data_IF_432644260406
#
_entry.id   IF_432644260406
#
_cell.length_a   1.000
_cell.length_b   1.000
_cell.length_c   1.000
_cell.angle_alpha   90.00
_cell.angle_beta   90.00
_cell.angle_gamma   90.00
#
_symmetry.space_group_name_H-M   'P 1'
#
loop_
_entity.id
_entity.type
_entity.pdbx_description
1 polymer ?
#
# COMPACT_ATOMS: atom_id res chain seq x y z
N UNK A 1 -3.83 -14.40 8.00
CA UNK A 1 -3.63 -13.09 7.42
C UNK A 1 -4.55 -12.39 7.93
N UNK A 2 -6.14 -12.23 7.93
CA UNK A 2 -7.22 -11.50 7.90
C UNK A 2 -6.95 -10.62 8.93
N UNK A 3 -7.02 -11.93 10.21
CA UNK A 3 -6.83 -11.26 11.93
C UNK A 3 -5.57 -10.21 11.67
N UNK A 4 -4.56 -10.02 10.85
CA UNK A 4 -3.50 -9.35 11.30
C UNK A 4 -4.03 -7.54 10.13
N UNK A 5 -4.56 -7.98 9.13
CA UNK A 5 -5.05 -6.85 8.53
C UNK A 5 -6.29 -6.15 8.93
N UNK A 6 -7.06 -6.95 9.93
CA UNK A 6 -8.13 -6.60 10.83
C UNK A 6 -7.54 -5.59 11.49
N UNK A 7 -6.36 -6.51 12.74
CA UNK A 7 -5.76 -5.30 13.88
C UNK A 7 -5.13 -4.43 12.96
N UNK A 8 -4.69 -4.31 12.15
CA UNK A 8 -4.07 -2.88 11.90
C UNK A 8 -4.46 -2.11 11.11
N UNK A 9 -5.58 -2.44 10.71
CA UNK A 9 -6.83 -0.76 10.01
C UNK A 9 -7.94 -0.15 11.03
N UNK A 10 -8.00 -1.59 12.21
CA UNK A 10 -8.49 -1.19 13.55
C UNK A 10 -7.64 -0.06 15.11
N UNK A 11 -6.57 -0.15 14.19
CA UNK A 11 -5.51 0.11 14.94
C UNK A 11 -5.51 -0.52 16.66
N UNK A 12 -5.53 -2.15 16.46
CA UNK A 12 -5.47 -2.78 17.58
C UNK A 12 -4.23 -3.14 17.76
N UNK A 13 -3.35 -2.15 18.54
CA UNK A 13 -1.69 -2.59 18.67
C UNK A 13 -1.61 -3.92 19.71
N UNK A 14 -2.37 -4.19 20.59
CA UNK A 14 -2.55 -5.45 21.66
C UNK A 14 -2.66 -6.91 20.81
N UNK A 15 -3.67 -6.82 19.34
CA UNK A 15 -3.96 -7.51 18.64
C UNK A 15 -2.35 -7.67 18.01
N UNK A 16 -1.96 -6.85 16.83
CA UNK A 16 -0.60 -6.74 16.67
C UNK A 16 0.59 -7.65 17.15
N UNK A 17 0.45 -7.05 18.18
CA UNK A 17 1.61 -8.13 18.79
C UNK A 17 1.79 -9.46 18.97
N UNK A 18 0.21 -9.53 20.13
CA UNK A 18 -0.52 -10.78 20.15
C UNK A 18 0.15 -11.49 18.91
N UNK A 19 -0.11 -11.21 17.67
CA UNK A 19 -0.30 -12.00 16.19
C UNK A 19 1.48 -12.12 15.93
N UNK A 20 2.44 -11.04 16.37
CA UNK A 20 3.98 -11.47 15.79
C UNK A 20 4.17 -12.29 17.01
N UNK A 21 3.86 -12.23 17.97
CA UNK A 21 4.46 -13.55 18.88
C UNK A 21 3.57 -14.60 18.31
N UNK A 22 2.60 -14.72 18.14
CA UNK A 22 2.39 -16.36 17.31
C UNK A 22 2.60 -16.29 16.01
N UNK A 23 3.89 -16.40 15.36
CA UNK A 23 4.76 -16.45 14.42
C UNK A 23 4.12 -15.73 12.88
N UNK A 24 3.19 -14.73 13.04
CA UNK A 24 3.14 -13.77 12.20
C UNK A 24 4.04 -12.98 11.31
N UNK A 25 4.52 -13.25 10.34
CA UNK A 25 5.53 -12.80 9.76
C UNK A 25 5.52 -11.65 8.93
N UNK A 26 5.62 -10.00 9.74
CA UNK A 26 5.56 -8.86 8.77
C UNK A 26 6.00 -9.01 7.38
N UNK A 27 7.64 -9.59 7.29
CA UNK A 27 8.14 -9.35 6.18
C UNK A 27 7.33 -10.40 4.85
N UNK A 28 6.63 -11.62 5.35
CA UNK A 28 5.80 -12.15 4.27
C UNK A 28 4.71 -11.74 4.45
N UNK A 29 4.09 -11.24 5.40
CA UNK A 29 2.64 -10.31 5.49
C UNK A 29 2.82 -9.07 4.25
N UNK A 30 3.93 -8.19 4.71
CA UNK A 30 3.58 -7.01 3.30
C UNK A 30 4.06 -7.09 2.17
N UNK A 31 3.05 -7.47 1.49
CA UNK A 31 3.36 -7.48 0.21
C UNK A 31 3.01 -6.70 -0.47
N UNK A 32 3.20 -5.74 -1.99
CA UNK A 32 3.19 -4.63 -2.50
C UNK A 32 1.56 -4.44 -2.52
N UNK A 33 0.64 -5.43 -3.11
CA UNK A 33 -0.93 -4.96 -3.25
C UNK A 33 -1.29 -4.96 -1.71
N UNK A 34 -0.88 -5.60 -0.90
CA UNK A 34 -1.38 -5.73 0.38
C UNK A 34 -1.12 -4.12 1.24
N UNK A 35 0.14 -3.83 0.75
CA UNK A 35 1.15 -2.22 1.71
C UNK A 35 -0.18 -1.44 1.18
N UNK A 36 -0.56 -1.32 -0.45
CA UNK A 36 -1.58 -0.38 -1.28
C UNK A 36 -2.72 -0.57 -0.64
N UNK A 37 -3.32 -1.66 -0.48
CA UNK A 37 -4.76 -2.05 0.55
C UNK A 37 -4.83 -1.03 1.93
N UNK A 38 -3.43 -0.74 2.63
CA UNK A 38 -3.48 -0.41 3.55
C UNK A 38 -3.39 0.49 3.67
N UNK A 39 -2.40 1.34 3.18
CA UNK A 39 -2.48 2.25 2.52
C UNK A 39 -4.00 3.30 2.40
N UNK A 40 -4.50 2.73 1.19
CA UNK A 40 -6.20 2.84 1.08
C UNK A 40 -6.98 3.09 1.83
N UNK A 41 -6.81 2.45 3.06
CA UNK A 41 -7.58 1.80 4.28
C UNK A 41 -8.68 3.17 4.77
N UNK A 42 -10.15 3.53 4.33
CA UNK A 42 -10.62 4.53 5.15
C UNK A 42 -11.47 3.63 6.59
N UNK A 43 -10.87 2.94 6.94
CA UNK A 43 -11.12 2.34 8.90
C UNK A 43 -10.50 2.81 9.64
N UNK A 44 -9.52 3.88 9.40
CA UNK A 44 -8.65 4.11 10.59
C UNK A 44 -8.74 5.60 10.67
N UNK A 45 -8.26 6.39 11.70
CA UNK A 45 -8.52 7.83 11.97
C UNK A 45 -8.25 8.52 10.22
N UNK A 46 -8.86 10.06 10.39
CA UNK A 46 -8.91 10.99 9.66
C UNK A 46 -7.48 11.30 9.39
N UNK A 47 -6.53 11.43 8.11
CA UNK A 47 -5.00 11.67 7.84
C UNK A 47 -4.87 12.70 6.48
N UNK A 48 -3.53 13.36 6.14
CA UNK A 48 -3.83 14.05 6.16
C UNK A 48 -3.02 14.11 4.31
N UNK A 49 -2.75 12.44 4.11
CA UNK A 49 -2.05 12.01 2.92
C UNK A 49 -2.48 12.55 2.08
N UNK A 50 -4.12 12.48 1.68
CA UNK A 50 -4.32 13.25 0.33
C UNK A 50 -4.45 14.70 -0.01
N UNK A 51 -4.31 15.20 0.75
CA UNK A 51 -3.74 16.87 0.61
C UNK A 51 -2.05 16.79 0.59
N UNK A 52 -1.46 16.26 0.98
CA UNK A 52 0.15 16.49 0.87
C UNK A 52 0.24 15.94 -0.77
N UNK A 53 -0.15 14.74 -1.04
CA UNK A 53 -0.31 14.16 -2.25
C UNK A 53 -0.61 14.95 -3.39
N UNK A 54 -1.69 15.71 -3.09
CA UNK A 54 -2.30 17.32 -3.96
C UNK A 54 -1.35 17.99 -4.34
N UNK A 55 -0.04 18.25 -3.36
CA UNK A 55 1.19 19.09 -3.91
C UNK A 55 1.88 18.52 -4.61
N UNK A 56 2.00 17.15 -4.82
CA UNK A 56 2.64 16.21 -5.86
C UNK A 56 2.33 15.81 -7.38
N UNK A 57 0.88 15.73 -7.01
CA UNK A 57 0.07 15.03 -8.17
C UNK A 57 -1.46 15.94 -7.78
N UNK A 58 -1.27 17.42 -8.46
CA UNK A 58 -2.46 18.17 -8.48
C UNK A 58 -3.90 17.48 -9.20
N UNK A 59 -3.44 16.75 -10.12
CA UNK A 59 -5.05 16.26 -11.25
C UNK A 59 -5.59 15.41 -10.54
N UNK A 60 -5.22 14.65 -9.66
CA UNK A 60 -6.14 13.51 -8.62
C UNK A 60 -7.77 13.13 -9.10
N UNK A 61 -8.27 12.12 -9.47
CA UNK A 61 -9.88 11.93 -9.98
C UNK A 61 -10.20 11.54 -8.49
N UNK A 62 -11.65 11.58 -8.46
CA UNK A 62 -12.55 10.95 -7.85
C UNK A 62 -12.34 9.48 -7.62
N UNK A 63 -12.48 8.60 -6.60
CA UNK A 63 -12.14 7.55 -6.31
C UNK A 63 -10.00 7.08 -6.26
N UNK A 64 -9.97 7.46 -6.93
CA UNK A 64 -8.48 7.27 -7.15
C UNK A 64 -7.63 6.18 -6.27
N UNK A 65 -7.07 5.75 -6.61
CA UNK A 65 -6.26 4.10 -5.52
C UNK A 65 -4.91 4.38 -5.93
N UNK A 66 -4.12 5.21 -4.55
CA UNK A 66 -2.85 5.30 -4.24
C UNK A 66 -2.18 4.28 -4.42
N UNK A 67 -1.14 4.53 -5.41
CA UNK A 67 0.13 3.60 -5.77
C UNK A 67 1.39 4.11 -4.56
N UNK A 68 2.10 2.83 -3.82
CA UNK A 68 3.52 3.07 -3.92
C UNK A 68 4.13 4.16 -4.07
N UNK A 69 3.82 4.44 -5.95
CA UNK A 69 5.12 5.65 -5.98
C UNK A 69 3.90 7.03 -5.49
N UNK A 70 2.93 7.13 -5.54
CA UNK A 70 2.43 7.93 -5.11
C UNK A 70 2.81 8.01 -3.70
N UNK A 71 2.96 7.03 -2.87
CA UNK A 71 3.15 6.96 -1.23
C UNK A 71 4.67 7.53 -1.38
N UNK A 72 5.38 7.45 -1.90
CA UNK A 72 6.85 8.00 -2.45
C UNK A 72 7.30 8.99 -2.51
N UNK A 73 6.45 9.62 -3.48
CA UNK A 73 6.44 10.71 -3.65
C UNK A 73 5.96 11.88 -2.44
N UNK A 74 5.22 10.99 -1.71
CA UNK A 74 4.56 11.78 -0.13
C UNK A 74 5.66 11.92 0.64
N UNK A 75 6.52 10.59 1.07
CA UNK A 75 7.77 10.68 1.26
C UNK A 75 8.83 11.79 0.84
N UNK A 76 9.10 11.65 -0.27
CA UNK A 76 9.88 12.67 -0.29
C UNK A 76 10.04 13.91 -0.36
N UNK A 77 8.24 14.90 -0.42
CA UNK A 77 8.15 15.60 0.12
C UNK A 77 8.18 16.56 1.11
N UNK A 78 7.85 14.98 2.06
CA UNK A 78 7.82 15.22 3.52
C UNK A 78 9.24 15.31 4.01
N UNK A 79 10.05 14.62 3.83
CA UNK A 79 11.67 14.41 4.18
C UNK A 79 12.34 15.68 3.13
N UNK A 80 12.50 16.18 2.26
CA UNK A 80 13.00 17.40 1.64
C UNK A 80 14.40 16.51 1.14
N UNK A 81 14.74 17.76 0.75
CA UNK A 81 16.71 17.71 0.50
C UNK A 81 17.21 16.74 -0.35
N UNK A 82 18.06 16.04 -0.25
CA UNK A 82 18.49 14.98 -0.85
C UNK A 82 18.01 13.43 -0.83
N UNK A 83 16.64 13.33 0.27
CA UNK A 83 16.09 11.95 0.53
C UNK A 83 15.85 11.66 -0.90
N UNK A 84 15.19 10.58 -0.81
CA UNK A 84 14.43 9.39 -2.18
C UNK A 84 14.10 8.26 -1.58
N UNK A 85 12.95 8.19 -1.44
CA UNK A 85 12.07 6.94 -0.93
C UNK A 85 11.86 5.96 -1.84
N UNK A 86 12.28 4.54 -1.35
CA UNK A 86 12.07 3.32 -1.98
C UNK A 86 11.75 3.40 -3.45
N UNK A 87 10.26 4.01 -3.09
CA UNK A 87 8.92 3.35 -4.33
C UNK A 87 9.42 4.40 -5.21
N UNK A 88 10.11 5.21 -5.05
CA UNK A 88 10.92 6.43 -6.33
C UNK A 88 11.94 5.99 -7.23
N UNK A 89 12.54 5.22 -6.65
CA UNK A 89 14.04 4.56 -7.22
C UNK A 89 13.66 3.62 -8.68
N UNK A 90 14.23 3.93 -9.36
CA UNK A 90 14.48 3.14 -10.64
C UNK A 90 14.65 1.65 -10.56
N UNK A 91 15.36 1.02 -9.47
CA UNK A 91 15.03 -0.08 -9.15
C UNK A 91 13.66 -0.91 -8.94
N UNK A 92 13.08 0.07 -7.95
CA UNK A 92 11.47 -0.16 -8.08
C UNK A 92 10.29 -0.32 -8.50
N UNK A 93 10.67 0.30 -10.06
CA UNK A 93 9.90 0.51 -11.00
C UNK A 93 9.71 -1.29 -11.06
N UNK A 94 10.41 -2.04 -11.93
CA UNK A 94 9.83 -2.94 -12.15
C UNK A 94 10.13 -4.26 -11.34
N UNK A 95 9.95 -4.03 -10.34
CA UNK A 95 9.68 -4.71 -9.13
C UNK A 95 8.20 -4.89 -9.35
N UNK A 96 7.50 -3.21 -8.69
CA UNK A 96 6.38 -2.86 -9.18
C UNK A 96 5.37 -4.01 -10.07
N UNK A 97 5.89 -3.22 -11.34
CA UNK A 97 5.26 -3.53 -12.33
C UNK A 97 5.23 -4.89 -12.44
N UNK A 98 6.09 -6.20 -11.93
CA UNK A 98 5.81 -7.52 -12.20
C UNK A 98 5.16 -8.07 -10.94
N UNK A 99 4.78 -7.83 -10.07
CA UNK A 99 3.69 -7.58 -9.09
C UNK A 99 2.38 -7.16 -9.42
N UNK A 100 2.59 -6.18 -10.11
CA UNK A 100 0.80 -5.20 -10.28
C UNK A 100 0.30 -6.79 -11.63
N UNK A 101 1.35 -6.66 -12.14
CA UNK A 101 0.71 -7.12 -13.44
C UNK A 101 0.46 -8.93 -13.44
N UNK A 102 1.17 -9.90 -12.70
CA UNK A 102 0.40 -11.06 -12.10
C UNK A 102 -0.93 -10.94 -11.44
N UNK A 103 -0.86 -10.06 -10.48
CA UNK A 103 -2.67 -9.75 -10.12
C UNK A 103 -3.64 -9.66 -11.31
N UNK A 104 -3.29 -8.95 -12.23
CA UNK A 104 -4.23 -8.77 -13.15
C UNK A 104 -4.70 -9.85 -13.95
N UNK A 105 -3.15 -11.07 -14.20
CA UNK A 105 -3.53 -12.25 -15.28
C UNK A 105 -4.51 -13.07 -13.99
N UNK A 106 -3.95 -13.22 -13.06
CA UNK A 106 -4.45 -13.95 -11.76
C UNK A 106 -6.62 -13.40 -11.82
N UNK A 107 -6.65 -12.21 -11.86
CA UNK A 107 -8.53 -11.83 -12.00
C UNK A 107 -8.67 -11.50 -12.88
N UNK A 108 -8.07 -12.47 -14.14
CA UNK A 108 -8.52 -11.92 -15.58
C UNK A 108 -9.09 -14.01 -15.67
N UNK A 109 -8.23 -14.45 -15.39
CA UNK A 109 -8.54 -15.39 -15.04
C UNK A 109 -9.31 -16.46 -14.47
N UNK A 110 -9.88 -15.76 -13.65
CA UNK A 110 -11.11 -16.27 -12.25
C UNK A 110 -12.21 -15.34 -13.07
N UNK A 111 -11.86 -14.44 -13.78
CA UNK A 111 -13.49 -14.18 -14.62
C UNK A 111 -13.92 -15.05 -15.73
N UNK A 112 -12.90 -15.32 -16.08
CA UNK A 112 -13.36 -16.68 -17.04
C UNK A 112 -13.85 -17.87 -17.20
N UNK A 113 -13.51 -18.34 -15.93
CA UNK A 113 -14.17 -19.59 -15.24
C UNK A 113 -15.78 -19.32 -14.58
N UNK A 114 -15.89 -18.53 -14.37
CA UNK A 114 -17.79 -17.94 -13.85
C UNK A 114 -18.41 -17.48 -15.38
N UNK A 115 -17.67 -17.18 -16.43
CA UNK A 115 -18.80 -17.04 -17.54
C UNK A 115 -19.25 -18.33 -18.78
#
# INVERSE_FOLDING_TARGET
EDAMIKALEHDRCDFVKLLLENGVSMRKFLTIPRLENLYNSKQGPTNTLRYILRDVRPHIPPGYVYTLHDIGLVINKLMGGAYRAFYTRRKFRPIYAKVMNKGQSMANQSARQFG
#
